data_IF_985956296156
#
_entry.id   IF_985956296156
#
_cell.length_a   1.000
_cell.length_b   1.000
_cell.length_c   1.000
_cell.angle_alpha   90.00
_cell.angle_beta   90.00
_cell.angle_gamma   90.00
#
_symmetry.space_group_name_H-M   'P 1'
#
loop_
_entity.id
_entity.type
_entity.pdbx_description
1 polymer ?
#
# COMPACT_ATOMS: atom_id res chain seq x y z
N UNK A 1 17.37 13.84 6.49
CA UNK A 1 16.61 14.55 5.55
C UNK A 1 17.22 13.93 4.36
N UNK A 2 16.84 13.66 3.40
CA UNK A 2 17.03 13.04 2.51
C UNK A 2 16.65 13.81 0.70
N UNK A 3 17.77 13.82 0.39
CA UNK A 3 17.09 14.70 -1.23
C UNK A 3 16.62 16.14 -1.32
N UNK A 4 17.06 16.34 0.09
CA UNK A 4 16.43 17.58 0.14
C UNK A 4 16.99 18.84 0.01
N UNK A 5 16.64 20.47 -0.81
CA UNK A 5 17.20 21.76 -0.96
C UNK A 5 17.59 22.39 0.08
N UNK A 6 19.37 22.62 -0.17
CA UNK A 6 19.77 23.42 0.82
C UNK A 6 20.29 24.57 0.21
N UNK A 7 20.59 25.87 0.76
CA UNK A 7 20.74 27.04 -0.13
C UNK A 7 21.56 27.68 0.63
N UNK A 8 22.82 28.57 0.14
CA UNK A 8 24.17 29.21 0.88
C UNK A 8 23.50 30.54 0.71
N UNK A 9 23.34 31.20 1.56
CA UNK A 9 23.32 32.91 1.18
C UNK A 9 24.05 33.65 1.59
N UNK A 10 24.18 34.82 1.22
CA UNK A 10 24.85 36.25 1.63
C UNK A 10 23.79 36.94 2.43
N UNK A 11 23.96 37.80 3.56
CA UNK A 11 22.82 38.59 4.02
C UNK A 11 23.67 39.98 4.02
N UNK A 12 22.93 40.54 3.08
CA UNK A 12 23.52 42.55 3.05
C UNK A 12 21.96 42.83 4.35
N UNK A 13 22.73 44.20 3.22
CA UNK A 13 21.62 45.58 3.70
C UNK A 13 20.30 45.50 3.12
N UNK A 14 20.72 45.28 1.99
CA UNK A 14 19.06 45.32 1.24
C UNK A 14 19.12 44.66 0.15
N UNK A 15 19.65 43.45 -0.37
CA UNK A 15 18.91 41.98 -0.58
C UNK A 15 20.45 40.79 0.10
N UNK A 16 19.96 40.20 0.39
CA UNK A 16 20.72 38.86 0.70
C UNK A 16 20.81 38.09 -1.26
N UNK A 17 22.27 37.85 -1.25
CA UNK A 17 22.59 37.19 -2.56
C UNK A 17 22.58 35.62 -2.02
N UNK A 18 21.93 34.93 -3.04
CA UNK A 18 21.93 33.70 -3.37
C UNK A 18 23.49 32.87 -3.93
N UNK A 19 24.18 32.35 -2.75
CA UNK A 19 26.13 32.23 -3.32
C UNK A 19 25.77 30.32 -3.84
N UNK A 20 24.96 29.78 -3.57
CA UNK A 20 25.16 28.44 -3.65
C UNK A 20 23.72 27.46 -3.65
N UNK A 21 23.83 26.81 -4.39
CA UNK A 21 22.65 25.53 -3.74
C UNK A 21 22.94 24.22 -4.14
N UNK A 22 22.91 22.98 -3.10
CA UNK A 22 23.23 22.18 -3.18
C UNK A 22 22.03 20.98 -2.58
N UNK A 23 22.07 19.80 -3.02
CA UNK A 23 21.06 18.36 -1.92
C UNK A 23 21.75 18.09 -0.92
N UNK A 24 21.17 17.74 0.13
CA UNK A 24 21.35 16.33 0.69
C UNK A 24 21.53 14.98 0.59
N UNK A 25 22.43 14.27 0.83
CA UNK A 25 22.37 12.63 0.73
C UNK A 25 21.00 12.26 1.04
N UNK A 26 21.30 10.80 1.17
CA UNK A 26 21.25 9.40 1.31
C UNK A 26 20.92 9.57 3.21
N UNK A 27 22.18 9.71 3.66
CA UNK A 27 22.74 10.42 5.17
C UNK A 27 22.06 12.03 5.50
N UNK A 28 21.69 12.69 4.79
CA UNK A 28 21.32 14.04 5.59
C UNK A 28 22.98 14.72 5.27
N UNK A 29 23.98 14.26 4.54
CA UNK A 29 24.85 15.02 4.54
C UNK A 29 24.63 16.03 3.20
N UNK A 30 25.45 17.24 3.37
CA UNK A 30 25.67 18.23 2.27
C UNK A 30 26.70 18.87 2.04
N UNK A 31 27.59 19.57 0.95
CA UNK A 31 28.77 20.23 0.44
C UNK A 31 28.35 20.96 -0.35
N UNK A 32 29.09 22.27 -0.51
CA UNK A 32 29.05 23.19 -1.22
C UNK A 32 30.54 23.66 -1.99
N UNK A 33 30.17 23.59 -3.25
CA UNK A 33 31.54 24.07 -3.75
C UNK A 33 32.22 25.35 -3.39
N UNK A 34 33.63 25.58 -3.92
CA UNK A 34 34.00 26.97 -3.43
C UNK A 34 32.94 28.52 -3.77
N UNK A 35 32.84 28.73 -2.94
CA UNK A 35 32.49 30.24 -3.55
C UNK A 35 33.02 31.60 -3.41
N UNK A 36 32.56 32.36 -4.15
CA UNK A 36 33.52 33.79 -3.48
C UNK A 36 32.95 34.19 -2.41
N UNK A 37 34.43 34.60 -1.29
CA UNK A 37 34.12 34.92 -0.14
C UNK A 37 34.60 36.53 -0.04
N UNK A 38 33.84 37.03 -0.98
CA UNK A 38 34.14 38.71 -0.77
C UNK A 38 32.84 39.28 -0.57
N UNK A 39 32.57 40.12 0.51
CA UNK A 39 31.53 40.89 1.14
C UNK A 39 31.32 42.17 0.37
N UNK A 40 30.28 43.04 0.04
CA UNK A 40 29.99 44.40 -0.56
C UNK A 40 30.74 45.53 0.35
N UNK A 41 31.64 46.11 -0.79
CA UNK A 41 33.12 46.52 0.12
C UNK A 41 34.65 46.00 -0.28
N UNK A 42 34.51 45.12 -0.29
CA UNK A 42 35.49 43.99 -0.51
C UNK A 42 36.77 43.89 0.92
N UNK A 43 36.23 44.43 1.95
CA UNK A 43 37.10 44.18 3.33
C UNK A 43 36.72 42.79 4.04
N UNK A 44 36.02 42.47 3.79
CA UNK A 44 34.86 41.73 4.94
C UNK A 44 34.53 40.33 3.85
N UNK A 45 34.37 39.58 4.63
CA UNK A 45 33.96 38.22 4.47
C UNK A 45 32.18 38.27 4.35
N UNK A 46 32.18 37.23 3.99
CA UNK A 46 30.20 36.97 3.59
C UNK A 46 29.82 37.03 4.74
N UNK A 47 28.65 37.58 5.05
CA UNK A 47 27.66 37.05 6.08
C UNK A 47 26.69 35.87 6.06
N UNK A 48 27.72 34.83 5.53
CA UNK A 48 26.43 33.35 5.79
C UNK A 48 25.30 32.85 6.51
N UNK A 49 24.38 32.81 6.00
CA UNK A 49 23.69 31.55 6.37
C UNK A 49 22.80 30.32 5.52
N UNK A 50 21.94 29.31 5.81
CA UNK A 50 21.40 28.53 5.46
C UNK A 50 20.02 28.91 5.17
N UNK A 51 18.98 28.53 3.81
CA UNK A 51 18.07 27.99 4.08
C UNK A 51 17.81 26.38 3.51
N UNK A 52 17.08 25.69 4.45
CA UNK A 52 16.86 24.26 4.60
C UNK A 52 15.58 24.17 3.67
N UNK A 53 15.16 23.93 2.86
CA UNK A 53 13.43 23.60 2.24
C UNK A 53 13.17 22.05 2.77
N UNK A 54 11.85 22.02 2.75
CA UNK A 54 10.89 20.81 3.21
C UNK A 54 10.15 20.89 1.43
N UNK A 55 11.21 20.16 0.76
CA UNK A 55 10.82 19.74 -0.10
C UNK A 55 12.10 18.96 -1.41
N UNK A 56 11.47 17.51 -1.99
CA UNK A 56 12.37 16.75 -2.91
C UNK A 56 11.03 16.35 -4.14
N UNK A 57 11.99 15.42 -4.90
CA UNK A 57 11.14 15.17 -6.20
C UNK A 57 10.13 14.47 -5.84
N UNK A 58 9.84 13.67 -4.60
CA UNK A 58 8.75 13.08 -4.09
C UNK A 58 8.01 13.67 -2.88
N UNK A 59 8.19 15.26 -3.00
CA UNK A 59 6.83 16.15 -2.50
C UNK A 59 7.43 17.16 -1.81
N UNK A 60 6.42 17.95 -1.35
CA UNK A 60 6.57 19.40 -0.25
C UNK A 60 5.86 19.51 0.67
N UNK A 61 6.07 20.40 1.69
CA UNK A 61 5.33 20.69 2.50
C UNK A 61 5.03 22.29 2.23
N UNK A 62 3.89 22.92 2.47
CA UNK A 62 3.74 24.46 1.94
C UNK A 62 3.35 24.93 2.95
N UNK A 63 3.95 26.73 3.60
CA UNK A 63 4.12 26.90 4.85
C UNK A 63 2.16 28.19 5.24
N UNK A 64 1.38 28.18 3.73
CA UNK A 64 0.24 29.31 4.20
C UNK A 64 -0.89 29.40 3.13
N UNK A 65 -0.77 28.34 1.97
CA UNK A 65 -1.86 29.13 0.62
C UNK A 65 -1.94 27.40 0.03
N UNK A 66 -3.03 27.84 -0.12
CA UNK A 66 -4.28 26.47 -0.73
C UNK A 66 -3.25 26.72 -2.47
N UNK A 67 -2.45 27.61 -2.77
CA UNK A 67 -2.42 27.81 -3.89
C UNK A 67 -1.02 26.91 -4.28
N UNK A 68 -0.28 26.16 -3.15
CA UNK A 68 0.73 25.33 -3.04
C UNK A 68 2.22 25.68 -3.53
N UNK A 69 2.95 27.31 -3.58
CA UNK A 69 3.71 27.85 -4.42
C UNK A 69 4.52 28.28 -3.15
N UNK A 70 4.44 27.89 -1.59
CA UNK A 70 5.26 28.27 -0.90
C UNK A 70 6.02 27.08 0.15
N UNK A 71 6.88 26.75 -0.25
CA UNK A 71 7.88 25.41 0.40
C UNK A 71 7.80 25.79 1.96
N UNK A 72 7.99 25.30 3.27
CA UNK A 72 8.10 25.27 4.42
C UNK A 72 10.05 25.39 4.18
N UNK A 73 10.77 26.41 5.06
CA UNK A 73 11.78 26.64 4.81
C UNK A 73 12.25 26.71 6.26
N UNK A 74 13.21 26.46 6.70
CA UNK A 74 14.04 26.50 7.95
C UNK A 74 15.08 27.43 6.81
N UNK A 75 15.56 28.79 8.24
CA UNK A 75 16.58 29.65 8.00
C UNK A 75 17.52 29.81 9.06
N UNK A 76 18.59 29.33 8.81
CA UNK A 76 19.28 29.06 10.06
C UNK A 76 20.14 30.82 10.15
N UNK A 77 20.47 30.63 11.86
CA UNK A 77 21.28 31.92 12.02
C UNK A 77 22.47 32.25 11.35
N UNK A 78 23.02 33.92 11.08
CA UNK A 78 23.72 34.91 10.20
C UNK A 78 25.20 34.20 10.85
N UNK A 79 26.04 33.89 9.97
CA UNK A 79 27.43 33.92 10.50
C UNK A 79 27.78 35.18 10.08
N UNK A 80 28.64 36.00 10.76
CA UNK A 80 28.61 37.41 10.20
C UNK A 80 30.60 37.29 9.78
N UNK A 81 30.94 37.83 8.19
CA UNK A 81 32.33 37.91 8.44
C UNK A 81 33.24 36.31 8.41
N UNK A 82 32.75 35.27 7.58
CA UNK A 82 33.43 34.16 7.51
C UNK A 82 34.54 34.36 7.31
N UNK A 83 35.95 33.75 7.24
CA UNK A 83 37.10 33.94 7.03
C UNK A 83 36.97 32.93 5.90
N UNK A 84 38.07 33.18 4.85
CA UNK A 84 38.15 32.49 3.27
C UNK A 84 38.91 30.89 4.01
N UNK A 85 38.58 30.04 3.11
CA UNK A 85 39.02 28.67 3.62
C UNK A 85 37.33 27.84 3.39
N UNK A 86 38.16 26.42 4.20
CA UNK A 86 36.90 25.09 4.32
C UNK A 86 36.11 25.84 5.07
N UNK A 87 34.69 26.43 5.69
CA UNK A 87 33.96 25.81 6.65
C UNK A 87 33.09 24.58 6.87
N UNK A 88 33.24 24.96 7.85
CA UNK A 88 32.38 23.74 8.89
C UNK A 88 31.00 23.89 9.83
N UNK A 89 30.03 23.96 8.87
CA UNK A 89 29.02 24.16 9.00
C UNK A 89 28.45 23.18 10.52
N UNK A 90 28.76 22.45 10.37
CA UNK A 90 28.76 21.32 11.77
C UNK A 90 27.17 20.75 11.29
N UNK A 91 26.72 19.73 12.53
CA UNK A 91 25.09 19.17 12.40
C UNK A 91 23.89 19.76 12.36
N UNK A 92 23.00 20.05 11.87
CA UNK A 92 21.84 20.75 11.51
C UNK A 92 21.13 19.96 12.64
N UNK A 93 20.39 20.39 13.13
CA UNK A 93 19.33 19.37 14.39
C UNK A 93 18.17 20.85 15.14
N UNK A 94 17.07 20.01 14.01
CA UNK A 94 15.82 20.85 13.59
C UNK A 94 14.82 20.91 15.32
N UNK A 95 14.54 21.69 16.17
CA UNK A 95 13.49 21.38 17.06
C UNK A 95 12.13 20.54 16.91
N UNK A 96 11.86 20.29 17.52
CA UNK A 96 10.42 19.43 17.37
C UNK A 96 9.08 20.06 16.61
N UNK A 97 9.30 21.04 16.65
CA UNK A 97 8.24 22.01 16.29
C UNK A 97 8.16 22.24 14.52
N UNK A 98 9.82 22.17 14.17
CA UNK A 98 10.22 22.20 12.78
C UNK A 98 10.41 21.48 12.01
N UNK A 99 10.76 20.25 12.74
CA UNK A 99 11.10 18.77 12.04
C UNK A 99 10.21 17.99 11.46
N UNK A 100 8.61 18.23 11.62
CA UNK A 100 7.74 17.36 11.38
C UNK A 100 7.54 17.59 9.99
N UNK A 101 8.00 18.96 9.07
CA UNK A 101 7.47 19.05 7.11
C UNK A 101 8.83 18.35 7.40
N UNK A 102 10.00 17.81 7.77
CA UNK A 102 10.72 17.43 6.66
C UNK A 102 11.08 15.78 7.10
N UNK A 103 10.50 15.31 8.25
CA UNK A 103 10.13 14.00 8.20
C UNK A 103 8.77 13.39 7.52
N UNK A 104 7.98 14.65 7.24
CA UNK A 104 6.91 14.33 6.05
C UNK A 104 7.43 13.98 4.73
N UNK A 105 8.04 15.05 4.00
CA UNK A 105 9.19 14.74 2.78
C UNK A 105 9.91 13.71 2.92
N UNK A 106 10.35 13.15 3.65
CA UNK A 106 11.52 12.12 4.16
C UNK A 106 10.59 11.03 4.17
N UNK A 107 8.93 10.89 4.54
CA UNK A 107 8.43 9.76 4.34
C UNK A 107 7.89 9.38 2.95
N UNK A 108 7.48 10.66 2.36
CA UNK A 108 7.05 10.73 0.89
C UNK A 108 8.31 9.87 -0.04
N UNK A 109 9.28 10.33 0.39
CA UNK A 109 10.58 10.02 -0.73
C UNK A 109 10.53 8.01 -0.49
N UNK A 110 10.06 7.55 0.93
CA UNK A 110 10.34 6.07 0.69
C UNK A 110 9.12 5.70 0.09
N UNK A 111 7.89 6.31 -0.14
CA UNK A 111 6.95 5.82 -0.81
C UNK A 111 7.46 5.78 -2.36
N UNK A 112 8.16 6.89 -2.95
CA UNK A 112 8.54 7.29 -4.23
C UNK A 112 9.28 6.43 -4.57
N UNK A 113 10.62 6.12 -3.54
CA UNK A 113 11.05 5.24 -3.90
C UNK A 113 10.59 3.62 -4.11
N UNK A 114 9.48 3.29 -3.41
CA UNK A 114 8.68 2.17 -3.28
C UNK A 114 8.45 1.70 -4.54
N UNK A 115 7.43 2.80 -4.94
CA UNK A 115 6.96 3.18 -6.68
C UNK A 115 7.78 2.95 -7.60
N UNK A 116 9.17 3.50 -7.68
CA UNK A 116 10.19 3.62 -8.79
C UNK A 116 10.49 1.97 -8.56
N UNK A 117 10.85 1.19 -7.61
CA UNK A 117 11.45 0.13 -7.73
C UNK A 117 10.68 -1.33 -8.29
N UNK A 118 9.52 -0.63 -8.06
CA UNK A 118 8.17 -1.97 -8.77
C UNK A 118 8.16 -2.01 -9.93
N UNK A 119 9.53 -3.00 -10.35
CA UNK A 119 10.15 -2.59 -12.30
C UNK A 119 9.23 -3.82 -13.28
N UNK A 120 8.05 -3.65 -13.95
CA UNK A 120 7.97 -3.92 -14.86
C UNK A 120 6.70 -2.77 -15.74
N UNK A 121 5.89 -2.25 -15.41
CA UNK A 121 4.95 -1.28 -16.04
C UNK A 121 5.57 0.12 -15.77
N UNK A 122 5.30 0.63 -17.07
CA UNK A 122 5.96 1.96 -17.58
C UNK A 122 5.67 2.98 -16.54
N UNK A 123 6.74 3.63 -16.52
CA UNK A 123 7.25 4.70 -15.07
C UNK A 123 6.46 5.92 -15.37
N UNK A 124 5.30 5.90 -15.28
CA UNK A 124 4.75 7.63 -15.00
C UNK A 124 5.70 8.44 -13.53
N UNK A 125 6.26 9.16 -13.97
CA UNK A 125 6.59 10.12 -12.48
C UNK A 125 5.27 10.18 -12.21
N UNK A 126 5.21 10.07 -10.10
CA UNK A 126 4.14 10.22 -9.70
C UNK A 126 3.81 11.53 -8.88
N UNK A 127 4.92 12.41 -9.41
CA UNK A 127 5.07 13.86 -9.13
C UNK A 127 5.56 14.41 -7.86
N UNK A 128 5.84 15.17 -7.59
CA UNK A 128 5.99 15.29 -6.38
C UNK A 128 4.53 15.70 -5.58
N UNK A 129 3.97 15.20 -4.02
CA UNK A 129 3.12 15.13 -3.39
C UNK A 129 2.66 16.24 -2.56
N UNK A 130 1.72 16.87 -2.70
CA UNK A 130 2.04 18.45 -1.95
C UNK A 130 1.25 18.21 -0.48
N UNK A 131 2.37 18.85 0.30
CA UNK A 131 1.34 18.49 1.63
C UNK A 131 0.97 19.54 2.05
N UNK A 132 -0.07 20.28 2.93
CA UNK A 132 -0.35 20.88 3.89
C UNK A 132 -0.58 20.71 5.31
N UNK A 133 0.20 21.32 5.66
CA UNK A 133 -0.19 21.60 7.29
C UNK A 133 -1.41 21.74 8.02
N UNK A 134 -1.79 21.55 8.97
CA UNK A 134 -3.24 22.12 9.52
C UNK A 134 -3.66 21.63 11.36
N UNK A 135 -3.90 22.68 11.78
CA UNK A 135 -3.93 22.25 12.97
C UNK A 135 -5.57 22.02 13.93
N UNK A 136 -6.20 21.97 12.61
CA UNK A 136 -7.94 21.88 12.61
C UNK A 136 -8.35 20.65 13.31
N UNK A 137 -7.51 19.41 13.45
CA UNK A 137 -7.65 17.94 13.36
C UNK A 137 -7.94 17.22 12.27
N UNK A 138 -7.26 16.25 11.93
CA UNK A 138 -7.36 15.28 10.82
C UNK A 138 -6.30 15.35 9.72
N UNK A 139 -5.80 13.96 9.31
CA UNK A 139 -4.84 14.01 8.38
C UNK A 139 -5.73 13.51 7.12
N UNK A 140 -5.69 13.51 6.19
CA UNK A 140 -7.10 13.51 4.54
C UNK A 140 -5.99 13.43 3.24
N UNK A 141 -6.37 12.84 2.54
CA UNK A 141 -5.81 13.52 0.76
C UNK A 141 -7.33 13.67 0.46
N UNK A 142 -7.03 15.28 -0.51
CA UNK A 142 -8.17 15.76 -0.74
C UNK A 142 -7.71 15.57 -2.09
N UNK A 143 -8.65 15.43 -3.30
CA UNK A 143 -8.58 16.14 -4.93
C UNK A 143 -9.91 17.27 -5.01
N UNK A 144 -9.90 18.53 -4.89
CA UNK A 144 -11.03 19.28 -4.82
C UNK A 144 -10.90 20.38 -6.62
N UNK A 145 -12.46 20.33 -7.00
CA UNK A 145 -12.97 20.22 -8.21
C UNK A 145 -11.98 21.29 -8.84
N UNK A 146 -11.06 22.32 -8.12
CA UNK A 146 -10.46 23.45 -8.70
C UNK A 146 -9.01 23.24 -8.11
N UNK A 147 -8.72 22.90 -7.94
CA UNK A 147 -7.48 22.69 -6.52
C UNK A 147 -6.47 21.82 -7.45
N UNK A 148 -4.99 21.43 -7.52
CA UNK A 148 -4.68 20.58 -7.82
C UNK A 148 -4.84 19.79 -6.09
N UNK A 149 -4.25 18.24 -6.36
CA UNK A 149 -4.64 17.43 -5.42
C UNK A 149 -3.44 17.37 -4.03
N UNK A 150 -4.21 17.30 -3.08
CA UNK A 150 -2.63 17.33 -2.01
C UNK A 150 -3.60 16.70 -0.75
N UNK A 151 -2.25 16.35 0.32
CA UNK A 151 -2.11 15.71 1.99
C UNK A 151 -2.68 17.10 2.81
N UNK A 152 -3.93 16.93 3.71
CA UNK A 152 -3.80 17.38 4.83
C UNK A 152 -3.11 16.51 5.63
N UNK A 153 -2.00 17.06 6.83
CA UNK A 153 -1.26 16.51 7.71
C UNK A 153 -1.33 17.18 8.84
N UNK A 154 -1.57 16.56 10.12
CA UNK A 154 -2.57 17.33 11.57
C UNK A 154 -1.54 17.64 12.21
N UNK A 155 -1.54 18.93 12.18
CA UNK A 155 -0.32 19.38 13.51
C UNK A 155 -0.83 19.65 14.72
N UNK A 156 -2.03 19.53 14.98
CA UNK A 156 -2.19 19.72 16.58
C UNK A 156 -1.93 18.81 17.50
N UNK A 157 -1.33 19.05 18.74
CA UNK A 157 -1.35 18.10 20.12
C UNK A 157 -2.87 18.55 20.59
N UNK A 158 -4.02 18.04 19.95
CA UNK A 158 -5.22 18.44 20.10
C UNK A 158 -6.04 18.32 21.84
N UNK A 159 -4.58 18.07 22.70
CA UNK A 159 -5.38 18.06 24.00
C UNK A 159 -3.99 17.88 25.18
N UNK A 160 -3.04 17.85 24.77
CA UNK A 160 -1.41 17.39 25.27
C UNK A 160 -1.51 15.60 25.78
N UNK A 161 -2.35 14.90 24.84
CA UNK A 161 -2.83 13.85 24.94
C UNK A 161 -2.49 13.13 23.13
N UNK A 162 -2.53 13.44 22.20
CA UNK A 162 -2.38 13.10 20.79
C UNK A 162 -0.75 13.69 20.56
N UNK A 163 0.46 13.07 19.96
CA UNK A 163 0.80 13.41 19.38
C UNK A 163 0.43 13.93 17.76
N UNK A 164 1.02 15.20 16.99
CA UNK A 164 1.13 15.52 16.08
C UNK A 164 1.40 14.26 15.12
N UNK A 165 0.33 14.14 13.75
CA UNK A 165 0.27 13.28 13.29
C UNK A 165 1.20 13.39 11.97
N UNK A 166 2.19 14.44 11.67
CA UNK A 166 3.73 14.91 11.22
C UNK A 166 4.63 13.79 11.57
N UNK A 167 4.21 13.21 13.05
CA UNK A 167 5.54 11.79 13.33
C UNK A 167 5.39 10.75 13.08
N UNK A 168 3.18 10.56 12.45
CA UNK A 168 2.91 8.82 12.24
C UNK A 168 3.10 8.77 11.25
N UNK A 169 4.35 7.70 10.66
CA UNK A 169 4.90 7.53 9.60
C UNK A 169 3.34 6.66 8.94
N UNK A 170 2.59 5.53 9.80
CA UNK A 170 1.59 5.09 8.84
C UNK A 170 0.58 5.94 8.51
N UNK A 171 0.10 7.03 8.69
CA UNK A 171 -0.59 8.14 8.58
C UNK A 171 -0.16 8.69 7.41
N UNK A 172 1.12 9.54 7.53
CA UNK A 172 1.47 9.89 6.25
C UNK A 172 1.67 9.07 4.79
N UNK A 173 1.90 8.00 5.13
CA UNK A 173 1.98 7.14 4.04
C UNK A 173 0.60 6.60 3.84
N UNK A 174 -0.21 6.30 4.40
CA UNK A 174 -1.53 5.93 4.49
C UNK A 174 -1.96 7.32 3.04
N UNK A 175 -2.08 8.59 3.55
CA UNK A 175 -2.59 9.56 2.73
C UNK A 175 -2.10 9.88 1.17
N UNK A 176 -0.59 9.15 1.66
CA UNK A 176 0.25 9.18 0.28
C UNK A 176 -0.13 8.17 -0.70
N UNK A 177 -0.46 6.70 -0.17
CA UNK A 177 -1.49 6.08 -0.36
C UNK A 177 -2.43 6.20 -1.38
N UNK A 178 -3.34 7.22 -1.03
CA UNK A 178 -4.81 8.01 -1.77
C UNK A 178 -3.90 8.50 -3.08
N UNK A 179 -2.99 9.52 -3.03
CA UNK A 179 -2.26 9.84 -4.02
C UNK A 179 -1.86 8.77 -5.14
N UNK A 180 -1.05 8.00 -4.92
CA UNK A 180 -0.58 7.17 -5.31
C UNK A 180 -1.57 6.49 -6.39
N UNK A 181 -2.53 6.10 -5.26
CA UNK A 181 -4.22 5.15 -6.08
C UNK A 181 -4.66 6.26 -7.36
N UNK A 182 -4.79 7.53 -6.95
CA UNK A 182 -5.18 8.33 -8.03
C UNK A 182 -4.62 8.77 -8.85
N UNK A 183 -3.23 9.11 -8.79
CA UNK A 183 -2.50 9.49 -9.63
C UNK A 183 -1.58 8.41 -10.61
N UNK A 184 -1.64 7.63 -10.02
CA UNK A 184 -0.51 6.31 -10.69
C UNK A 184 -1.39 5.20 -11.61
N UNK A 185 -2.62 4.60 -10.55
CA UNK A 185 -3.32 3.69 -10.21
C UNK A 185 -4.50 3.57 -11.62
N UNK A 186 -5.33 4.63 -11.11
CA UNK A 186 -6.73 5.06 -11.61
C UNK A 186 -7.51 3.64 -11.33
N UNK A 187 -7.22 3.23 -9.96
CA UNK A 187 -8.25 2.08 -8.98
C UNK A 187 -9.11 2.78 -8.54
N UNK A 188 -9.80 2.20 -7.90
CA UNK A 188 -10.79 1.77 -6.92
C UNK A 188 -11.23 3.47 -6.79
N UNK A 189 -11.61 4.14 -7.84
CA UNK A 189 -11.91 6.05 -8.01
C UNK A 189 -13.08 6.15 -7.46
N UNK A 190 -14.25 5.34 -7.55
CA UNK A 190 -15.75 5.37 -7.32
C UNK A 190 -15.98 5.97 -5.91
N UNK A 191 -14.65 6.21 -5.26
CA UNK A 191 -14.70 6.94 -3.87
C UNK A 191 -13.74 7.61 -3.83
N UNK A 192 -13.46 9.04 -3.66
CA UNK A 192 -12.02 9.56 -3.32
C UNK A 192 -11.92 9.70 -1.55
N UNK A 193 -12.06 8.80 -1.19
CA UNK A 193 -12.00 8.42 0.48
C UNK A 193 -13.48 9.20 1.10
N UNK A 194 -13.35 9.39 2.71
CA UNK A 194 -14.62 10.12 3.23
C UNK A 194 -14.71 9.09 4.41
N UNK A 195 -15.00 9.80 5.54
CA UNK A 195 -15.21 9.32 6.84
C UNK A 195 -15.54 7.57 7.40
N UNK A 196 -14.13 7.01 7.53
CA UNK A 196 -14.06 5.65 7.44
C UNK A 196 -13.55 5.00 9.26
N UNK A 197 -13.10 4.02 9.44
CA UNK A 197 -12.75 3.22 10.13
C UNK A 197 -12.38 2.00 9.86
N UNK A 198 -11.63 1.59 10.51
CA UNK A 198 -10.59 0.39 10.72
C UNK A 198 -11.60 -0.47 10.52
N UNK A 199 -12.73 -1.04 11.17
CA UNK A 199 -14.03 -2.03 11.52
C UNK A 199 -15.13 -1.39 10.49
N UNK A 200 -15.27 -0.86 10.37
CA UNK A 200 -16.18 -0.11 9.81
C UNK A 200 -17.10 -0.82 8.35
N UNK A 201 -18.05 -1.42 8.01
CA UNK A 201 -18.60 -1.67 7.43
C UNK A 201 -19.06 -0.73 5.93
N UNK A 202 -18.59 -0.44 4.42
CA UNK A 202 -19.39 0.75 3.65
C UNK A 202 -18.53 0.00 2.72
N UNK A 203 -19.63 0.82 1.45
CA UNK A 203 -19.56 0.07 0.24
C UNK A 203 -17.78 -0.36 -0.51
N UNK A 204 -17.66 -1.59 -1.12
CA UNK A 204 -17.06 -2.26 -1.64
C UNK A 204 -16.28 -1.21 -2.11
N UNK A 205 -15.41 -0.34 -3.05
CA UNK A 205 -15.34 0.63 -3.72
C UNK A 205 -14.41 1.83 -2.68
N UNK A 206 -15.42 2.33 -1.87
CA UNK A 206 -14.66 2.85 -0.73
C UNK A 206 -13.66 1.90 0.47
N UNK A 207 -14.20 0.86 1.01
CA UNK A 207 -13.12 -0.25 1.82
C UNK A 207 -11.85 -0.28 0.72
N UNK A 208 -12.19 -0.45 -0.84
CA UNK A 208 -10.89 -0.81 -1.50
C UNK A 208 -9.86 -0.28 -1.63
N UNK A 209 -10.38 1.60 -1.78
CA UNK A 209 -9.69 2.98 -1.38
C UNK A 209 -8.43 2.83 -0.03
N UNK A 210 -9.79 2.77 0.79
CA UNK A 210 -9.19 2.91 2.29
C UNK A 210 -8.01 1.75 2.91
N UNK A 211 -8.78 0.73 2.11
CA UNK A 211 -7.58 -0.53 2.58
C UNK A 211 -6.35 -0.70 1.72
N UNK A 212 -6.75 0.09 0.17
CA UNK A 212 -5.42 -0.22 -0.45
C UNK A 212 -4.14 1.08 0.28
N UNK A 213 -4.73 2.41 0.96
CA UNK A 213 -3.89 3.45 1.47
C UNK A 213 -3.11 2.35 2.84
N UNK A 214 -4.20 1.52 3.56
CA UNK A 214 -3.38 0.88 4.36
C UNK A 214 -2.17 0.05 4.25
N UNK A 215 -2.40 -0.94 3.22
CA UNK A 215 -1.82 -1.42 2.69
C UNK A 215 -0.55 -1.08 1.85
N UNK A 216 -0.31 0.19 1.78
CA UNK A 216 0.42 1.18 1.04
C UNK A 216 1.21 1.67 2.10
N UNK A 217 0.71 2.22 2.87
CA UNK A 217 1.41 2.16 4.45
C UNK A 217 2.16 1.32 4.67
N UNK A 218 1.37 0.17 5.08
CA UNK A 218 2.67 -0.84 5.74
C UNK A 218 3.06 -1.43 4.70
N UNK A 219 3.48 -1.75 3.13
CA UNK A 219 4.01 -2.24 2.55
C UNK A 219 5.68 -1.26 2.38
N UNK A 220 5.57 0.13 2.38
CA UNK A 220 6.21 0.88 2.02
C UNK A 220 7.40 0.70 3.33
N UNK A 221 7.05 0.54 4.85
CA UNK A 221 7.43 0.53 6.01
C UNK A 221 8.14 -0.45 6.14
N UNK A 222 7.33 -1.53 5.52
CA UNK A 222 7.84 -3.13 5.71
C UNK A 222 7.44 -3.35 7.22
N UNK A 223 6.35 -3.24 7.77
CA UNK A 223 5.82 -3.14 8.92
C UNK A 223 4.20 -3.29 8.63
N UNK A 224 3.61 -4.37 9.74
CA UNK A 224 2.01 -4.62 9.32
C UNK A 224 1.46 -3.78 10.40
N UNK A 225 1.98 -3.52 11.38
CA UNK A 225 1.14 -2.63 12.39
C UNK A 225 1.26 -1.10 12.07
N UNK A 226 0.09 -0.49 12.33
CA UNK A 226 0.37 1.10 12.19
C UNK A 226 0.04 1.32 13.55
N UNK A 227 1.16 2.42 13.94
CA UNK A 227 0.47 3.15 15.79
C UNK A 227 1.05 4.79 15.13
N UNK A 228 -0.91 5.31 15.97
CA UNK A 228 -0.60 6.45 16.11
C UNK A 228 -0.32 6.87 17.66
N UNK A 229 0.42 7.54 17.67
CA UNK A 229 0.65 7.94 19.18
C UNK A 229 0.01 9.13 19.91
N UNK A 230 -0.24 8.82 21.33
CA UNK A 230 -0.51 9.34 22.41
C UNK A 230 0.03 9.55 23.85
N UNK A 231 -0.41 10.37 24.65
CA UNK A 231 0.23 10.81 25.59
C UNK A 231 1.91 11.20 25.71
N UNK A 232 2.47 11.56 24.70
CA UNK A 232 3.43 12.61 24.66
C UNK A 232 4.18 11.08 24.37
N UNK A 233 4.25 10.00 23.46
CA UNK A 233 4.59 9.21 22.85
C UNK A 233 4.90 8.09 24.09
N UNK A 234 4.01 7.76 24.89
CA UNK A 234 3.51 6.88 26.24
C UNK A 234 2.50 5.86 25.87
N UNK A 235 1.50 5.94 24.89
CA UNK A 235 0.87 5.10 24.47
C UNK A 235 0.64 5.15 22.77
N UNK A 236 -0.24 4.35 22.73
CA UNK A 236 -0.40 4.26 21.40
C UNK A 236 -1.54 3.38 20.95
N UNK A 237 -2.60 4.00 19.94
CA UNK A 237 -3.60 2.98 18.87
C UNK A 237 -2.84 2.22 18.17
N UNK A 238 -2.88 1.03 18.27
CA UNK A 238 -2.25 0.01 17.33
C UNK A 238 -3.42 -0.15 15.86
N UNK A 239 -2.92 -0.75 14.80
CA UNK A 239 -3.87 -1.15 13.75
C UNK A 239 -2.83 -2.30 13.06
N UNK A 240 -3.17 -3.65 12.94
CA UNK A 240 -2.62 -5.02 12.30
C UNK A 240 -3.17 -5.06 11.03
N UNK A 241 -2.55 -4.73 9.76
CA UNK A 241 -3.20 -5.40 8.50
C UNK A 241 -3.31 -6.93 8.54
N UNK A 242 -2.25 -7.89 9.35
CA UNK A 242 -2.28 -9.02 8.65
C UNK A 242 -3.42 -9.80 9.67
N UNK A 243 -3.75 -9.62 10.97
CA UNK A 243 -5.09 -10.11 11.54
C UNK A 243 -6.44 -9.17 11.87
N UNK A 244 -6.31 -7.90 11.09
CA UNK A 244 -7.24 -7.05 11.71
C UNK A 244 -7.22 -6.29 12.90
N UNK A 245 -6.60 -6.90 13.65
CA UNK A 245 -6.03 -6.61 15.28
C UNK A 245 -6.46 -4.90 15.34
N UNK A 246 -7.36 -4.48 16.44
CA UNK A 246 -6.84 -2.88 16.57
C UNK A 246 -7.06 -2.74 18.46
N UNK A 247 -6.44 -1.87 18.84
CA UNK A 247 -6.47 -1.64 20.34
C UNK A 247 -5.35 -0.79 20.71
N UNK A 248 -5.23 -0.93 22.28
CA UNK A 248 -4.01 0.09 23.01
C UNK A 248 -3.18 -0.86 23.58
N UNK A 249 -1.79 -0.19 22.96
CA UNK A 249 -0.62 -0.20 23.35
C UNK A 249 -0.07 -1.88 23.88
N UNK A 250 -0.20 -2.46 22.33
CA UNK A 250 -0.34 -4.20 22.21
C UNK A 250 -1.51 -4.87 23.08
N UNK A 251 -2.71 -4.23 23.47
CA UNK A 251 -3.63 -5.07 23.96
C UNK A 251 -4.71 -4.90 22.38
N UNK A 252 -5.00 -6.23 22.01
CA UNK A 252 -5.70 -6.02 20.65
C UNK A 252 -7.14 -6.84 21.40
N UNK A 253 -8.66 -6.29 20.78
CA UNK A 253 -10.04 -6.43 21.50
C UNK A 253 -10.69 -6.95 20.30
N UNK A 254 -10.72 -6.75 19.14
CA UNK A 254 -11.32 -7.56 18.12
C UNK A 254 -10.95 -7.32 16.58
N UNK A 255 -10.92 -8.29 15.66
CA UNK A 255 -10.67 -8.00 13.95
C UNK A 255 -11.74 -7.71 13.37
N UNK A 256 -11.04 -7.02 12.36
CA UNK A 256 -12.33 -6.08 11.38
C UNK A 256 -12.10 -7.18 10.35
N UNK A 257 -11.95 -8.39 9.87
CA UNK A 257 -12.11 -9.27 8.84
C UNK A 257 -13.30 -9.63 8.85
N UNK A 258 -14.76 -9.14 9.88
CA UNK A 258 -15.74 -9.98 9.71
C UNK A 258 -16.89 -9.57 8.09
N UNK A 259 -15.76 -8.62 7.40
CA UNK A 259 -16.58 -7.83 6.65
C UNK A 259 -16.59 -8.07 5.27
N UNK A 260 -15.26 -8.87 4.89
CA UNK A 260 -14.85 -9.03 3.10
C UNK A 260 -14.30 -8.05 2.52
N UNK A 261 -14.32 -7.61 1.28
CA UNK A 261 -14.38 -6.88 0.54
C UNK A 261 -14.91 -5.29 1.16
N UNK A 262 -15.94 -5.42 1.88
CA UNK A 262 -16.50 -4.20 2.33
C UNK A 262 -15.81 -3.44 3.53
N UNK A 263 -14.96 -4.02 3.86
CA UNK A 263 -14.09 -3.63 5.51
C UNK A 263 -12.46 -2.96 4.99
N UNK A 264 -12.08 -1.96 4.59
CA UNK A 264 -10.84 -1.06 4.75
C UNK A 264 -9.59 -2.29 5.49
N UNK A 265 -10.15 -2.95 6.74
CA UNK A 265 -8.68 -3.58 7.19
C UNK A 265 -8.55 -5.25 6.42
N UNK A 266 -9.91 -5.40 6.69
CA UNK A 266 -10.19 -6.45 5.85
C UNK A 266 -9.40 -6.57 3.84
N UNK A 267 -9.58 -5.63 3.71
CA UNK A 267 -9.04 -5.15 2.19
C UNK A 267 -7.40 -5.13 2.47
N UNK A 268 -6.89 -4.28 3.39
CA UNK A 268 -5.70 -3.85 3.50
C UNK A 268 -4.60 -5.58 3.98
N UNK A 269 -5.32 -6.68 4.64
CA UNK A 269 -5.27 -7.90 4.85
C UNK A 269 -5.05 -8.77 3.90
N UNK A 270 -5.97 -8.55 2.77
CA UNK A 270 -6.26 -9.85 1.34
C UNK A 270 -4.88 -8.69 0.91
N UNK A 271 -4.55 -7.80 0.52
CA UNK A 271 -3.45 -7.18 0.08
C UNK A 271 -1.86 -7.29 0.42
N UNK A 272 -1.97 -7.29 2.08
CA UNK A 272 -0.86 -7.98 2.82
C UNK A 272 -0.66 -8.96 2.43
N UNK A 273 -0.94 -9.60 2.47
CA UNK A 273 -0.72 -11.58 2.76
C UNK A 273 -0.94 -12.02 1.29
N UNK A 274 -1.31 -11.38 -0.24
CA UNK A 274 -0.90 -11.56 -1.84
C UNK A 274 0.71 -10.89 -1.64
N UNK A 275 1.48 -9.95 -0.79
CA UNK A 275 2.94 -9.96 -1.22
C UNK A 275 4.07 -10.15 0.27
N UNK A 276 3.11 -10.34 1.72
CA UNK A 276 4.25 -10.57 2.42
C UNK A 276 4.67 -12.03 2.44
N UNK A 277 6.21 -12.25 3.03
CA UNK A 277 6.84 -14.13 2.99
C UNK A 277 6.31 -14.55 4.54
N UNK A 278 5.67 -13.90 5.01
CA UNK A 278 5.75 -14.32 6.53
C UNK A 278 4.34 -14.79 6.74
N UNK A 279 4.45 -16.62 7.22
CA UNK A 279 3.20 -16.61 8.38
C UNK A 279 3.48 -16.51 9.65
N UNK A 280 3.03 -15.04 10.03
CA UNK A 280 3.26 -14.74 11.18
C UNK A 280 1.81 -15.08 12.30
N UNK A 281 1.56 -16.85 12.31
CA UNK A 281 0.45 -17.08 13.22
C UNK A 281 0.01 -16.69 14.53
N UNK A 282 -0.95 -16.18 15.00
CA UNK A 282 -1.67 -16.00 16.29
C UNK A 282 -2.58 -16.65 16.22
N UNK A 283 -1.70 -17.83 17.38
CA UNK A 283 -3.07 -19.18 17.63
C UNK A 283 -4.29 -18.78 18.56
N UNK A 284 -5.44 -18.24 18.14
CA UNK A 284 -6.72 -17.95 18.87
C UNK A 284 -7.94 -19.07 18.06
N UNK A 285 -7.93 -20.45 18.80
CA UNK A 285 -9.01 -21.80 18.71
C UNK A 285 -10.29 -20.75 18.61
N UNK A 286 -10.92 -21.09 17.63
CA UNK A 286 -12.48 -20.04 17.50
C UNK A 286 -13.42 -20.82 16.74
N UNK A 287 -12.84 -21.54 15.09
CA UNK A 287 -14.20 -21.54 13.95
C UNK A 287 -14.01 -22.65 13.60
N UNK A 288 -15.13 -23.51 14.12
CA UNK A 288 -15.82 -25.08 13.84
C UNK A 288 -16.68 -25.19 13.30
N UNK A 289 -16.72 -24.55 11.67
CA UNK A 289 -18.01 -25.19 10.56
C UNK A 289 -17.28 -25.85 9.44
N UNK A 290 -16.81 -26.16 8.72
CA UNK A 290 -16.63 -27.01 7.81
C UNK A 290 -15.43 -28.14 7.78
N UNK A 291 -15.04 -29.27 6.67
CA UNK A 291 -14.30 -30.50 6.97
C UNK A 291 -13.25 -30.07 6.08
N UNK A 292 -12.20 -28.90 5.61
CA UNK A 292 -10.91 -28.65 5.48
C UNK A 292 -9.77 -28.97 6.70
N UNK A 293 -9.23 -29.84 7.07
CA UNK A 293 -8.09 -29.30 8.16
C UNK A 293 -8.37 -29.71 9.36
N UNK A 294 -7.58 -29.34 10.02
CA UNK A 294 -7.30 -29.24 11.81
C UNK A 294 -7.64 -27.99 12.02
N UNK A 295 -8.19 -27.57 13.20
CA UNK A 295 -8.32 -26.05 13.29
C UNK A 295 -6.59 -25.75 13.95
N UNK A 296 -5.97 -24.67 13.33
CA UNK A 296 -4.56 -24.06 13.79
C UNK A 296 -4.66 -23.19 12.79
N UNK A 297 -4.13 -21.63 13.48
CA UNK A 297 -3.11 -20.72 12.32
C UNK A 297 -3.51 -19.95 11.27
N UNK A 298 -3.29 -18.48 11.45
CA UNK A 298 -3.14 -17.30 10.64
C UNK A 298 -1.95 -17.93 9.43
N UNK A 299 -2.64 -18.02 7.98
CA UNK A 299 -1.42 -19.09 7.37
C UNK A 299 -1.97 -19.05 5.66
N UNK A 300 -2.50 -18.30 5.13
CA UNK A 300 -2.21 -18.07 3.10
C UNK A 300 -1.54 -17.05 2.36
N UNK A 301 -0.73 -16.11 3.17
CA UNK A 301 0.71 -15.69 2.59
C UNK A 301 1.19 -16.06 1.35
N UNK A 302 0.70 -15.17 -0.26
CA UNK A 302 1.29 -16.04 -1.50
C UNK A 302 2.37 -15.46 -1.28
N UNK A 303 3.15 -14.50 -1.16
CA UNK A 303 5.04 -13.95 -0.76
C UNK A 303 4.72 -14.08 -2.85
N UNK A 304 4.06 -13.14 -2.97
CA UNK A 304 3.97 -12.83 -4.68
C UNK A 304 4.56 -11.53 -4.74
N UNK A 305 4.78 -11.05 -3.58
CA UNK A 305 5.17 -9.78 -3.81
C UNK A 305 4.29 -8.46 -4.29
N UNK A 306 4.66 -7.40 -4.08
CA UNK A 306 3.85 -5.87 -4.54
C UNK A 306 3.45 -6.08 -6.25
N UNK A 307 4.45 -6.66 -7.45
CA UNK A 307 4.19 -6.55 -8.47
C UNK A 307 3.12 -7.40 -9.06
N UNK A 308 2.90 -8.56 -8.12
CA UNK A 308 1.33 -9.43 -9.08
C UNK A 308 0.38 -8.82 -8.62
N UNK A 309 0.23 -7.96 -7.27
CA UNK A 309 -0.88 -6.80 -6.87
C UNK A 309 -0.73 -5.70 -7.84
N UNK A 310 0.20 -4.83 -8.87
CA UNK A 310 0.39 -4.16 -9.56
C UNK A 310 -0.23 -4.32 -10.38
N UNK A 311 0.42 -6.00 -11.19
CA UNK A 311 0.19 -6.21 -12.43
C UNK A 311 -1.62 -6.26 -12.43
N UNK A 312 -2.28 -7.01 -11.58
CA UNK A 312 -3.74 -7.13 -11.18
C UNK A 312 -4.56 -5.41 -11.23
N UNK A 313 -3.89 -4.63 -10.13
CA UNK A 313 -4.61 -3.49 -10.37
C UNK A 313 -4.39 -2.39 -11.49
N UNK A 314 -3.30 -2.79 -12.62
CA UNK A 314 -2.89 -2.00 -13.91
C UNK A 314 -3.49 -2.36 -15.17
N UNK A 315 -4.20 -3.96 -14.95
CA UNK A 315 -4.56 -4.47 -16.05
C UNK A 315 -6.15 -4.24 -16.27
N UNK A 316 -6.52 -3.25 -17.60
CA UNK A 316 -7.93 -3.17 -18.05
C UNK A 316 -8.10 -4.19 -19.08
N UNK A 317 -7.41 -4.78 -19.69
CA UNK A 317 -7.66 -6.10 -20.81
C UNK A 317 -9.07 -7.12 -20.24
N UNK A 318 -8.43 -7.84 -19.11
CA UNK A 318 -9.56 -8.25 -18.78
C UNK A 318 -11.18 -7.70 -18.52
N UNK A 319 -11.39 -6.31 -18.32
CA UNK A 319 -12.33 -5.55 -17.72
C UNK A 319 -12.70 -4.45 -18.56
N UNK A 320 -11.68 -4.43 -19.34
CA UNK A 320 -11.86 -2.98 -20.25
C UNK A 320 -12.13 -2.04 -19.45
N UNK A 321 -11.69 -1.99 -18.00
CA UNK A 321 -11.14 -0.67 -16.92
C UNK A 321 -10.22 -1.55 -15.80
N UNK A 322 -9.97 -0.48 -15.40
CA UNK A 322 -8.92 -0.87 -14.30
C UNK A 322 -9.94 -1.06 -13.21
N UNK A 323 -9.75 -2.28 -11.79
CA UNK A 323 -10.36 -2.64 -10.45
C UNK A 323 -10.80 -1.13 -9.91
N UNK A 324 -12.19 -1.06 -9.23
CA UNK A 324 -12.65 -0.06 -8.79
C UNK A 324 -13.03 -0.81 -7.23
N UNK A 325 -13.03 -2.03 -7.40
CA UNK A 325 -13.02 -3.06 -6.28
C UNK A 325 -12.18 -4.20 -5.77
N UNK A 326 -12.51 -4.65 -4.84
CA UNK A 326 -11.35 -6.18 -4.42
C UNK A 326 -12.45 -7.39 -4.70
N UNK A 327 -13.07 -7.49 -5.69
CA UNK A 327 -14.23 -7.87 -6.25
C UNK A 327 -13.88 -8.32 -7.89
N UNK A 328 -13.83 -6.91 -8.17
CA UNK A 328 -12.90 -6.34 -9.64
C UNK A 328 -11.13 -7.31 -9.81
N UNK A 329 -10.93 -6.81 -9.14
CA UNK A 329 -9.55 -7.20 -8.42
C UNK A 329 -9.07 -8.36 -8.82
N UNK A 330 -10.14 -9.64 -7.67
CA UNK A 330 -10.19 -10.86 -8.22
C UNK A 330 -10.05 -11.49 -9.89
N UNK A 331 -11.74 -10.80 -10.23
CA UNK A 331 -11.62 -11.04 -11.85
C UNK A 331 -10.89 -10.64 -12.61
N UNK A 332 -9.75 -9.78 -12.40
CA UNK A 332 -8.95 -9.87 -13.20
C UNK A 332 -7.59 -10.79 -12.55
N UNK A 333 -7.60 -11.04 -11.64
CA UNK A 333 -6.38 -11.99 -10.97
C UNK A 333 -6.52 -13.25 -11.81
N UNK A 334 -7.87 -14.24 -11.80
CA UNK A 334 -8.23 -15.24 -11.99
C UNK A 334 -8.23 -14.83 -13.63
N UNK A 335 -8.88 -14.04 -14.19
CA UNK A 335 -8.98 -14.14 -15.31
C UNK A 335 -8.10 -14.16 -16.06
N UNK A 336 -8.48 -14.22 -17.72
CA UNK A 336 -6.71 -14.85 -18.73
C UNK A 336 -6.44 -13.70 -19.07
N UNK A 337 -5.14 -13.95 -19.24
CA UNK A 337 -4.40 -14.19 -18.62
C UNK A 337 -4.05 -14.44 -16.76
N UNK A 338 -4.44 -15.49 -16.29
CA UNK A 338 -4.31 -15.59 -15.19
C UNK A 338 -3.04 -15.35 -14.49
N UNK A 339 -2.94 -14.48 -12.75
CA UNK A 339 -1.56 -14.49 -12.32
C UNK A 339 -1.59 -15.33 -11.81
N UNK A 340 -2.02 -16.65 -11.55
CA UNK A 340 -1.99 -18.28 -10.93
C UNK A 340 -2.42 -17.96 -9.44
N UNK A 341 -1.96 -19.00 -8.95
CA UNK A 341 -2.38 -19.39 -7.28
C UNK A 341 -3.95 -19.31 -6.62
N UNK A 342 -4.45 -19.20 -7.85
CA UNK A 342 -6.05 -18.67 -7.49
C UNK A 342 -6.85 -19.52 -6.00
N UNK A 343 -6.49 -20.59 -5.71
CA UNK A 343 -6.83 -21.63 -4.66
C UNK A 343 -6.11 -20.67 -3.73
N UNK A 344 -4.87 -19.90 -3.46
CA UNK A 344 -4.53 -19.39 -2.16
C UNK A 344 -5.02 -18.05 -1.96
N UNK A 345 -4.97 -17.77 -3.08
CA UNK A 345 -5.72 -16.24 -2.83
C UNK A 345 -7.29 -16.15 -2.94
N UNK A 346 -8.15 -17.35 -3.10
CA UNK A 346 -9.07 -17.51 -2.68
C UNK A 346 -9.45 -17.95 -0.88
N UNK A 347 -8.44 -18.61 -0.69
CA UNK A 347 -8.33 -18.70 0.50
C UNK A 347 -8.32 -17.57 1.56
N UNK A 348 -7.45 -16.70 0.91
CA UNK A 348 -7.12 -15.43 1.49
C UNK A 348 -8.03 -14.35 2.00
N UNK A 349 -9.37 -14.43 0.73
CA UNK A 349 -10.28 -13.76 0.80
C UNK A 349 -11.21 -14.38 1.68
N UNK A 350 -11.57 -15.75 1.70
CA UNK A 350 -12.39 -16.63 2.59
C UNK A 350 -11.70 -16.07 4.27
N UNK A 351 -10.43 -16.11 4.65
CA UNK A 351 -10.08 -15.17 5.52
C UNK A 351 -10.32 -13.73 6.31
N UNK A 352 -9.95 -13.45 5.31
CA UNK A 352 -10.87 -11.88 4.88
C UNK A 352 -12.23 -11.79 5.13
N UNK A 353 -13.15 -12.59 5.19
CA UNK A 353 -14.53 -12.59 5.63
C UNK A 353 -15.36 -12.33 4.24
N UNK A 354 -14.38 -12.89 3.22
CA UNK A 354 -15.37 -12.92 2.06
C UNK A 354 -14.65 -14.51 0.53
N UNK A 355 -16.35 -14.96 1.41
CA UNK A 355 -16.48 -16.37 1.24
C UNK A 355 -17.03 -16.32 -0.44
N UNK A 356 -17.08 -15.39 -1.05
CA UNK A 356 -18.06 -15.84 -1.91
C UNK A 356 -16.85 -15.50 -3.84
N UNK A 357 -15.45 -15.81 -3.14
CA UNK A 357 -14.47 -16.09 -4.40
C UNK A 357 -14.55 -17.37 -4.01
N UNK A 358 -14.63 -17.96 -5.15
CA UNK A 358 -14.07 -19.51 -5.35
C UNK A 358 -13.07 -19.24 -6.64
N UNK A 359 -11.67 -20.29 -6.50
CA UNK A 359 -10.64 -20.30 -7.01
C UNK A 359 -11.14 -21.01 -8.46
N UNK A 360 -11.95 -21.34 -8.49
CA UNK A 360 -12.16 -22.27 -9.84
C UNK A 360 -13.44 -21.00 -11.00
N UNK A 361 -13.03 -20.68 -11.94
CA UNK A 361 -13.84 -19.47 -12.63
C UNK A 361 -14.45 -20.17 -14.30
N UNK A 362 -15.39 -19.14 -14.45
CA UNK A 362 -16.09 -19.93 -15.91
C UNK A 362 -16.64 -21.93 -15.49
N UNK A 363 -16.14 -22.12 -15.99
CA UNK A 363 -16.34 -23.77 -16.20
C UNK A 363 -15.81 -24.74 -15.87
N UNK A 364 -15.57 -25.67 -15.01
CA UNK A 364 -14.44 -26.64 -14.53
C UNK A 364 -13.61 -27.71 -15.39
N UNK A 365 -12.78 -27.98 -14.83
CA UNK A 365 -12.12 -29.04 -15.84
C UNK A 365 -10.52 -28.33 -15.86
N UNK A 366 -10.34 -27.39 -15.17
CA UNK A 366 -8.85 -27.01 -15.41
C UNK A 366 -7.66 -27.40 -14.08
N UNK A 367 -7.82 -28.58 -14.13
CA UNK A 367 -7.32 -29.54 -13.15
C UNK A 367 -6.02 -29.71 -12.52
N UNK A 368 -5.32 -29.60 -13.52
CA UNK A 368 -4.02 -29.46 -13.21
C UNK A 368 -3.64 -27.53 -12.82
N UNK A 369 -4.61 -26.56 -12.85
CA UNK A 369 -4.28 -25.18 -12.21
C UNK A 369 -3.43 -24.09 -13.08
N UNK A 370 -3.49 -24.81 -14.32
CA UNK A 370 -2.51 -24.03 -15.51
C UNK A 370 -3.18 -22.53 -15.28
N UNK A 371 -2.56 -21.79 -16.16
CA UNK A 371 -2.79 -20.05 -16.03
C UNK A 371 -3.69 -19.89 -17.54
N UNK A 372 -3.78 -20.40 -18.29
CA UNK A 372 -4.73 -19.90 -19.34
C UNK A 372 -5.51 -20.64 -19.41
N UNK A 373 -6.07 -21.25 -17.98
CA UNK A 373 -7.62 -22.10 -17.59
C UNK A 373 -8.45 -23.00 -18.89
N UNK A 374 -7.07 -23.83 -19.72
CA UNK A 374 -7.73 -24.78 -20.97
C UNK A 374 -7.80 -25.82 -20.29
N UNK A 375 -8.94 -26.56 -20.48
CA UNK A 375 -9.45 -27.98 -20.91
C UNK A 375 -8.23 -28.99 -21.52
N UNK A 376 -7.62 -29.46 -21.01
CA UNK A 376 -6.52 -29.84 -22.21
C UNK A 376 -6.28 -31.24 -21.90
N UNK A 377 -4.70 -31.92 -22.46
CA UNK A 377 -4.94 -33.81 -22.12
C UNK A 377 -4.09 -33.33 -20.67
N UNK A 378 -3.34 -32.18 -20.05
CA UNK A 378 -2.80 -32.38 -18.67
C UNK A 378 -3.62 -32.69 -17.93
N UNK A 379 -4.81 -31.84 -17.69
CA UNK A 379 -5.89 -31.88 -16.83
C UNK A 379 -6.32 -33.19 -16.56
N UNK A 380 -6.15 -34.19 -17.77
CA UNK A 380 -6.61 -35.68 -17.60
C UNK A 380 -5.77 -36.51 -17.32
N UNK A 381 -4.55 -36.11 -17.26
CA UNK A 381 -3.55 -36.85 -16.76
C UNK A 381 -3.14 -36.82 -15.32
N UNK A 382 -3.45 -35.95 -15.03
CA UNK A 382 -3.29 -35.03 -13.30
C UNK A 382 -4.51 -35.35 -12.57
N UNK A 383 -5.52 -35.26 -13.29
CA UNK A 383 -6.74 -36.06 -12.32
C UNK A 383 -6.60 -37.34 -12.58
N UNK A 384 -6.26 -38.37 -13.29
CA UNK A 384 -5.68 -39.94 -13.50
C UNK A 384 -4.63 -39.71 -11.97
N UNK A 385 -3.85 -38.95 -12.38
CA UNK A 385 -2.61 -39.27 -11.59
C UNK A 385 -3.14 -39.33 -10.26
N UNK A 386 -4.01 -38.27 -9.69
CA UNK A 386 -4.32 -38.28 -8.44
C UNK A 386 -5.36 -39.45 -7.56
N UNK A 387 -6.35 -39.57 -8.40
CA UNK A 387 -6.90 -40.93 -8.31
C UNK A 387 -6.16 -42.34 -8.13
N UNK A 388 -5.42 -42.67 -9.23
CA UNK A 388 -4.69 -43.59 -9.23
C UNK A 388 -3.43 -44.16 -8.99
N UNK A 389 -2.83 -43.02 -8.68
CA UNK A 389 -1.09 -43.15 -8.80
C UNK A 389 -0.49 -42.73 -7.32
N UNK A 390 -1.45 -41.72 -6.84
CA UNK A 390 -1.30 -41.54 -5.93
C UNK A 390 -0.79 -39.88 -5.99
N UNK A 391 -1.21 -39.21 -6.84
CA UNK A 391 -0.68 -37.89 -7.37
C UNK A 391 -1.04 -36.66 -6.64
N UNK A 392 -0.66 -35.58 -6.40
CA UNK A 392 -1.15 -34.30 -5.58
C UNK A 392 -2.38 -34.29 -5.74
N UNK A 393 -3.20 -33.63 -4.48
CA UNK A 393 -4.31 -32.99 -5.03
C UNK A 393 -4.52 -31.91 -5.86
N UNK A 394 -5.63 -31.47 -6.66
CA UNK A 394 -6.02 -30.53 -7.66
C UNK A 394 -5.72 -29.72 -6.95
N UNK A 395 -5.24 -28.30 -7.74
CA UNK A 395 -4.61 -26.87 -6.76
C UNK A 395 -6.16 -26.50 -6.48
N UNK A 396 -7.39 -26.31 -7.23
CA UNK A 396 -8.49 -26.07 -7.19
C UNK A 396 -9.66 -27.00 -6.99
N UNK A 397 -10.11 -27.56 -5.78
CA UNK A 397 -11.08 -28.31 -5.32
C UNK A 397 -12.11 -28.34 -6.82
N UNK A 398 -12.68 -26.81 -7.00
CA UNK A 398 -13.86 -27.12 -7.58
C UNK A 398 -13.76 -27.60 -9.09
N UNK A 399 -12.51 -26.83 -10.03
CA UNK A 399 -12.23 -27.43 -10.49
C UNK A 399 -12.37 -29.29 -11.08
N UNK A 400 -11.62 -29.66 -9.99
CA UNK A 400 -11.96 -31.04 -10.59
C UNK A 400 -12.93 -32.25 -9.88
N UNK A 401 -13.81 -31.50 -9.25
CA UNK A 401 -15.87 -31.72 -9.44
C UNK A 401 -16.53 -31.24 -10.13
N UNK A 402 -16.38 -31.50 -11.76
CA UNK A 402 -16.65 -31.56 -13.07
C UNK A 402 -18.10 -31.22 -12.87
N UNK A 403 -18.28 -32.05 -11.82
CA UNK A 403 -20.46 -31.85 -11.74
C UNK A 403 -21.24 -31.97 -10.54
N UNK A 404 -20.24 -30.72 -9.82
CA UNK A 404 -20.36 -29.70 -9.09
C UNK A 404 -21.55 -30.38 -8.00
N UNK A 405 -21.16 -31.47 -7.41
CA UNK A 405 -22.29 -32.39 -6.42
C UNK A 405 -21.38 -32.27 -5.21
N UNK A 406 -21.95 -32.51 -4.12
CA UNK A 406 -21.75 -32.76 -2.68
C UNK A 406 -20.59 -33.81 -2.32
N UNK A 407 -20.27 -34.38 -3.61
CA UNK A 407 -19.63 -35.81 -3.33
C UNK A 407 -18.18 -35.56 -3.58
N UNK A 408 -17.14 -36.39 -2.94
CA UNK A 408 -15.64 -36.46 -3.29
C UNK A 408 -15.42 -36.28 -4.78
N UNK A 409 -14.15 -35.79 -5.19
CA UNK A 409 -13.92 -36.10 -6.42
C UNK A 409 -14.06 -37.78 -6.64
N UNK A 410 -14.09 -38.06 -7.45
CA UNK A 410 -14.26 -39.82 -7.96
C UNK A 410 -14.42 -39.57 -9.54
N UNK A 411 -14.35 -41.24 -9.88
CA UNK A 411 -14.43 -42.04 -11.17
C UNK A 411 -15.45 -41.25 -12.01
N UNK A 412 -16.86 -40.67 -11.61
CA UNK A 412 -17.51 -40.44 -12.49
C UNK A 412 -16.98 -39.00 -12.93
N UNK A 413 -15.97 -38.11 -12.14
CA UNK A 413 -15.57 -36.32 -12.51
C UNK A 413 -14.89 -36.78 -13.32
N UNK A 414 -13.80 -38.03 -13.52
CA UNK A 414 -12.70 -38.27 -14.33
C UNK A 414 -13.26 -38.83 -16.12
N UNK A 415 -14.64 -39.45 -15.79
CA UNK A 415 -15.36 -39.73 -16.67
C UNK A 415 -15.95 -38.80 -17.75
N UNK A 416 -16.63 -37.79 -17.15
CA UNK A 416 -16.70 -36.43 -17.86
C UNK A 416 -16.08 -35.91 -18.37
N UNK A 417 -14.76 -36.00 -17.59
CA UNK A 417 -13.67 -34.72 -18.61
C UNK A 417 -13.42 -35.81 -19.57
N UNK A 418 -13.24 -36.65 -19.52
CA UNK A 418 -12.73 -38.01 -21.04
C UNK A 418 -14.05 -37.76 -21.92
N UNK A 419 -15.28 -37.80 -21.60
CA UNK A 419 -16.20 -37.60 -22.27
C UNK A 419 -16.65 -36.19 -22.94
N UNK A 420 -16.61 -35.32 -22.27
CA UNK A 420 -16.32 -33.73 -22.82
C UNK A 420 -15.06 -33.59 -24.06
N UNK A 421 -13.95 -34.44 -23.37
CA UNK A 421 -12.72 -33.96 -24.47
C UNK A 421 -13.02 -34.82 -25.59
N UNK A 422 -13.42 -35.90 -25.88
CA UNK A 422 -13.26 -36.70 -26.58
C UNK A 422 -14.18 -37.97 -27.27
N UNK A 423 -15.49 -37.29 -27.14
CA UNK A 423 -16.80 -38.13 -26.86
C UNK A 423 -17.99 -37.06 -27.47
N UNK A 424 -17.83 -35.93 -27.17
CA UNK A 424 -18.41 -34.64 -27.80
C UNK A 424 -19.72 -34.74 -26.35
N UNK A 425 -19.63 -34.84 -25.07
CA UNK A 425 -20.11 -34.78 -24.24
C UNK A 425 -20.59 -33.51 -23.77
N UNK A 426 -21.57 -33.10 -22.96
CA UNK A 426 -21.70 -32.30 -21.94
C UNK A 426 -20.53 -31.48 -21.55
N UNK A 427 -20.88 -30.02 -21.52
CA UNK A 427 -19.31 -29.57 -21.18
C UNK A 427 -19.34 -29.33 -19.42
N UNK A 428 -18.51 -29.75 -18.69
CA UNK A 428 -18.20 -29.16 -17.20
C UNK A 428 -19.51 -28.48 -16.78
N UNK A 429 -19.82 -28.55 -15.43
CA UNK A 429 -20.80 -27.76 -14.60
C UNK A 429 -19.87 -25.97 -14.51
N UNK A 430 -20.86 -25.34 -14.56
CA UNK A 430 -20.31 -23.48 -13.94
C UNK A 430 -19.30 -23.90 -12.74
N UNK A 431 -18.38 -23.57 -12.66
CA UNK A 431 -18.28 -22.52 -11.42
C UNK A 431 -18.81 -21.96 -10.39
N UNK A 432 -20.14 -21.47 -10.84
CA UNK A 432 -21.14 -20.11 -10.23
C UNK A 432 -22.14 -21.42 -10.28
N UNK A 433 -22.34 -23.09 -10.49
CA UNK A 433 -23.61 -23.72 -10.09
C UNK A 433 -23.35 -23.87 -8.49
N UNK A 434 -24.47 -23.13 -7.76
CA UNK A 434 -24.39 -23.18 -6.59
C UNK A 434 -24.79 -24.37 -5.47
N UNK A 435 -24.71 -25.21 -5.61
CA UNK A 435 -25.47 -26.29 -5.16
C UNK A 435 -24.56 -26.28 -3.44
N UNK A 436 -24.01 -25.59 -3.48
CA UNK A 436 -22.92 -25.16 -2.08
C UNK A 436 -23.01 -23.61 -1.33
N UNK A 437 -24.03 -22.48 -1.56
CA UNK A 437 -24.00 -21.46 -0.91
C UNK A 437 -25.46 -21.31 -0.03
N UNK A 438 -25.78 -22.16 0.57
CA UNK A 438 -26.92 -22.32 1.30
C UNK A 438 -25.81 -22.18 2.44
N UNK A 439 -25.77 -22.15 3.72
CA UNK A 439 -26.54 -21.28 4.69
C UNK A 439 -25.88 -19.70 5.29
#
# INVERSE_FOLDING_TARGET
>A
MRDIEVQLWDKDWDFDDLLAVTTTNDDGDFSFDTVSNIDYGGAYGQDIYLKIFAHNDAGFVTTNTILLTKWYTVKEPVIQDVSSGTYDYGTFVTNLGTSGAFHIVDRLLDGYRMWLDSTFIIREDIGGCPVYLDDSCGSYYTSPPLTADYLVIDTSDYSLLRAPDTYDDHVILHEHGHWVGSHCLDVFDESSGGPHTWSGKYSPALAASEGFAHFWSSVVRGDASGKNWWLNFALYRETNVENGEHGWDGTYSNSANNYGDSCEAAVAGILWDICDPDSDDYDSFGDFSFPRGPADDIGDSLSDGFQSILSALLDDDVLGHRPDNMGEFWDVWVGPPSLGNKQKVADIYYEHGDSTRSCCYGIRGNVDGDLWDQIDINDLLYLVDFMFTGGPEAPCWEEANLRADDSTIDISDLVWLVDYMFTGGPAPHSCYDKKLQTD
#
